data_IF_107767773908
#
_entry.id   IF_107767773908
#
_cell.length_a   1.000
_cell.length_b   1.000
_cell.length_c   1.000
_cell.angle_alpha   90.00
_cell.angle_beta   90.00
_cell.angle_gamma   90.00
#
_symmetry.space_group_name_H-M   'P 1'
#
loop_
_entity.id
_entity.type
_entity.pdbx_description
1 polymer ?
#
# COMPACT_ATOMS: atom_id res chain seq x y z
N UNK A 1 9.09 23.82 5.44
CA UNK A 1 8.76 22.46 6.35
C UNK A 1 9.98 21.37 6.10
N UNK A 2 10.18 20.35 6.33
CA UNK A 2 11.41 19.56 6.42
C UNK A 2 10.91 18.23 6.57
N UNK A 3 10.96 17.22 5.91
CA UNK A 3 10.71 15.79 5.62
C UNK A 3 11.58 14.78 6.52
N UNK A 4 11.11 14.64 7.36
CA UNK A 4 11.32 12.94 7.76
C UNK A 4 10.63 11.63 7.80
N UNK A 5 11.78 10.39 6.99
CA UNK A 5 11.09 9.33 7.41
C UNK A 5 11.65 8.52 8.52
N UNK A 6 10.76 7.37 8.99
CA UNK A 6 10.64 6.65 9.91
C UNK A 6 10.30 5.23 9.67
N UNK A 7 10.01 4.67 10.03
CA UNK A 7 9.77 3.45 9.61
C UNK A 7 8.44 3.28 10.51
N UNK A 8 7.10 2.46 10.39
CA UNK A 8 6.14 2.75 11.12
C UNK A 8 5.17 1.52 10.75
N UNK A 9 4.15 0.83 11.74
CA UNK A 9 3.68 0.08 11.40
C UNK A 9 2.12 0.19 11.53
N UNK A 10 1.18 -0.45 10.38
CA UNK A 10 -0.59 0.21 10.76
C UNK A 10 -1.22 -1.40 11.17
N UNK A 11 -1.55 -1.09 12.74
CA UNK A 11 -2.07 -2.62 12.59
C UNK A 11 -3.64 -3.00 12.56
N UNK A 12 -4.08 -3.57 12.84
CA UNK A 12 -5.39 -4.32 11.95
C UNK A 12 -6.70 -3.15 12.48
N UNK A 13 -6.13 -2.92 13.61
CA UNK A 13 -7.03 -1.38 14.11
C UNK A 13 -7.07 -0.03 13.14
N UNK A 14 -6.07 -0.01 12.66
CA UNK A 14 -5.24 1.37 11.54
C UNK A 14 -4.85 2.37 12.64
N UNK A 15 -4.32 1.61 13.10
CA UNK A 15 -3.25 2.78 14.37
C UNK A 15 -1.67 2.39 13.53
N UNK A 16 -1.51 3.86 13.39
CA UNK A 16 -0.03 3.93 13.44
C UNK A 16 0.90 3.83 14.44
N UNK A 17 1.82 3.03 14.18
CA UNK A 17 2.86 2.77 15.45
C UNK A 17 4.28 3.30 14.43
N UNK A 18 5.01 3.90 15.27
CA UNK A 18 6.16 4.28 14.78
C UNK A 18 7.33 2.99 15.18
N UNK A 19 8.47 2.86 14.81
CA UNK A 19 8.89 1.77 15.11
C UNK A 19 10.33 2.76 16.43
N UNK A 20 10.53 3.91 16.06
CA UNK A 20 11.14 4.83 16.84
C UNK A 20 10.61 6.58 17.01
N UNK A 21 10.46 7.00 18.00
CA UNK A 21 9.74 8.72 18.51
C UNK A 21 10.85 9.33 17.05
N UNK A 22 10.05 10.11 16.96
CA UNK A 22 10.21 11.50 15.65
C UNK A 22 10.86 12.47 17.28
N UNK A 23 12.26 12.89 17.30
CA UNK A 23 12.90 13.41 17.60
C UNK A 23 12.08 14.96 17.33
N UNK A 24 11.64 15.47 17.81
CA UNK A 24 11.54 17.16 17.77
C UNK A 24 11.84 17.97 18.36
N UNK A 25 12.44 18.96 18.61
CA UNK A 25 12.95 20.10 19.38
C UNK A 25 11.55 20.52 19.84
N UNK A 26 10.33 20.93 19.58
CA UNK A 26 9.08 21.57 19.62
C UNK A 26 7.72 20.34 20.02
N UNK A 27 7.01 20.31 20.55
CA UNK A 27 5.66 20.07 20.39
C UNK A 27 5.22 20.42 19.06
N UNK A 28 4.38 20.22 18.54
CA UNK A 28 4.03 20.65 16.83
C UNK A 28 3.21 19.88 15.86
N UNK A 29 2.33 20.18 15.70
CA UNK A 29 1.31 19.49 14.82
C UNK A 29 2.23 19.55 13.38
N UNK A 30 2.02 18.08 12.61
CA UNK A 30 2.67 17.90 11.53
C UNK A 30 1.89 17.28 10.83
N UNK A 31 1.81 16.91 9.54
CA UNK A 31 1.75 16.27 8.59
C UNK A 31 2.21 15.02 8.14
N UNK A 32 0.98 13.91 7.78
CA UNK A 32 2.04 12.71 7.75
C UNK A 32 1.01 11.91 6.63
N UNK A 33 2.42 11.80 5.75
CA UNK A 33 2.56 10.87 4.50
C UNK A 33 2.73 9.36 4.85
N UNK A 34 1.34 8.85 4.35
CA UNK A 34 1.68 6.99 4.54
C UNK A 34 1.77 6.97 3.38
N UNK A 35 3.25 5.93 2.79
CA UNK A 35 3.19 5.32 1.74
C UNK A 35 2.47 3.87 1.77
N UNK A 36 1.75 2.78 1.48
CA UNK A 36 1.23 2.05 1.16
C UNK A 36 1.44 0.98 0.05
N UNK A 37 2.10 -0.22 -0.20
CA UNK A 37 3.05 -0.39 -1.29
C UNK A 37 1.45 -0.97 -2.07
N UNK A 38 0.98 -0.80 -2.96
CA UNK A 38 0.36 -1.77 -3.98
C UNK A 38 0.78 -3.48 -4.08
N UNK A 39 -0.05 -4.00 -3.41
CA UNK A 39 -0.19 -5.20 -3.46
C UNK A 39 -0.06 -5.32 -4.98
N UNK A 40 0.83 -5.94 -5.75
CA UNK A 40 0.49 -6.43 -7.27
C UNK A 40 -1.13 -7.64 -6.89
N UNK A 41 -1.68 -6.92 -7.14
CA UNK A 41 -2.84 -8.01 -7.21
C UNK A 41 -2.22 -8.45 -8.85
N UNK A 42 -2.45 -9.50 -8.96
CA UNK A 42 -2.62 -10.63 -10.06
C UNK A 42 -3.68 -10.27 -10.60
N UNK A 43 -3.62 -9.16 -11.56
CA UNK A 43 -4.46 -8.54 -12.78
C UNK A 43 -4.25 -10.39 -13.30
N UNK A 44 -5.03 -11.23 -13.11
CA UNK A 44 -5.10 -12.43 -14.42
C UNK A 44 -5.07 -11.65 -15.46
N UNK A 45 -4.15 -11.63 -16.20
CA UNK A 45 -3.61 -11.21 -17.72
C UNK A 45 -5.20 -11.13 -18.59
N UNK A 46 -5.57 -10.06 -19.12
CA UNK A 46 -6.32 -10.28 -19.90
C UNK A 46 -6.43 -11.74 -21.07
N UNK A 47 -5.17 -12.34 -21.39
CA UNK A 47 -4.22 -13.06 -21.56
C UNK A 47 -4.91 -14.49 -21.03
N UNK A 48 -4.79 -14.81 -20.07
CA UNK A 48 -4.99 -15.93 -19.09
C UNK A 48 -6.96 -16.08 -19.25
N UNK A 49 -7.70 -14.60 -18.89
CA UNK A 49 -8.99 -14.58 -18.81
C UNK A 49 -9.53 -14.57 -20.87
N UNK A 50 -8.67 -14.46 -21.55
CA UNK A 50 -8.86 -14.91 -23.19
C UNK A 50 -8.70 -16.72 -23.33
N UNK A 51 -7.97 -17.20 -22.91
CA UNK A 51 -6.87 -18.83 -22.99
C UNK A 51 -7.96 -19.47 -22.30
N UNK A 52 -9.15 -19.07 -21.17
CA UNK A 52 -10.18 -19.56 -20.33
C UNK A 52 -11.49 -19.67 -21.35
N UNK A 53 -11.93 -18.12 -21.97
CA UNK A 53 -12.87 -18.57 -22.78
C UNK A 53 -12.76 -19.22 -23.96
N UNK A 54 -11.32 -19.09 -24.83
CA UNK A 54 -11.01 -20.43 -25.76
C UNK A 54 -11.08 -21.72 -24.93
N UNK A 55 -10.66 -22.07 -23.68
CA UNK A 55 -10.37 -23.38 -23.68
C UNK A 55 -11.80 -23.97 -23.69
N UNK A 56 -13.17 -23.36 -23.32
CA UNK A 56 -14.33 -23.37 -22.91
C UNK A 56 -15.15 -23.36 -24.04
N UNK A 57 -14.61 -23.17 -25.14
CA UNK A 57 -15.20 -22.69 -26.69
C UNK A 57 -16.75 -21.61 -26.67
N UNK A 58 -16.04 -20.69 -25.61
CA UNK A 58 -16.98 -19.51 -25.87
C UNK A 58 -15.99 -18.39 -26.62
N UNK A 59 -16.48 -17.95 -27.37
CA UNK A 59 -16.49 -16.80 -28.44
C UNK A 59 -16.52 -15.73 -27.34
N UNK A 60 -15.35 -14.48 -27.70
CA UNK A 60 -15.70 -13.45 -26.69
C UNK A 60 -16.91 -12.22 -26.81
#
# INVERSE_FOLDING_TARGET
MKALKVMATIDEQGQLTLDHPLIIDKNSRVEVIILIPEEETQDTSQAEILADFRKLGMKP
#
